data_IF_406991657143
#
_entry.id   IF_406991657143
#
_cell.length_a   1.000
_cell.length_b   1.000
_cell.length_c   1.000
_cell.angle_alpha   90.00
_cell.angle_beta   90.00
_cell.angle_gamma   90.00
#
_symmetry.space_group_name_H-M   'P 1'
#
loop_
_entity.id
_entity.type
_entity.pdbx_description
1 polymer ?
#
# COMPACT_ATOMS: atom_id res chain seq x y z
N UNK A 1 41.82 -28.39 3.96
CA UNK A 1 41.34 -27.04 5.02
C UNK A 1 39.87 -27.25 5.00
N UNK A 2 39.65 -26.66 6.02
CA UNK A 2 38.40 -26.75 6.51
C UNK A 2 37.65 -26.06 5.66
N UNK A 3 36.39 -25.90 5.22
CA UNK A 3 35.90 -24.69 4.65
C UNK A 3 35.05 -23.69 5.36
N UNK A 4 35.61 -22.55 5.25
CA UNK A 4 35.11 -21.47 6.23
C UNK A 4 33.75 -21.16 5.37
N UNK A 5 32.72 -21.41 6.54
CA UNK A 5 31.38 -21.12 6.15
C UNK A 5 31.74 -19.89 6.73
N UNK A 6 31.41 -18.86 5.31
CA UNK A 6 31.09 -17.55 5.58
C UNK A 6 29.90 -17.05 5.96
N UNK A 7 29.63 -15.87 7.37
CA UNK A 7 28.08 -16.31 7.19
C UNK A 7 27.26 -15.35 6.39
N UNK A 8 25.66 -15.26 5.69
CA UNK A 8 24.91 -15.07 4.88
C UNK A 8 25.39 -12.94 5.02
N UNK A 9 25.86 -12.96 3.63
CA UNK A 9 25.75 -11.23 3.76
C UNK A 9 24.20 -10.86 3.58
N UNK A 10 23.93 -9.46 4.20
CA UNK A 10 22.70 -8.80 4.09
C UNK A 10 21.38 -9.55 4.47
N UNK A 11 20.33 -9.05 5.35
CA UNK A 11 19.44 -9.60 6.01
C UNK A 11 18.55 -10.57 4.85
N UNK A 12 18.00 -11.34 5.43
CA UNK A 12 16.74 -12.74 4.73
C UNK A 12 15.92 -11.68 4.71
N UNK A 13 15.14 -10.78 5.71
CA UNK A 13 14.07 -10.04 5.80
C UNK A 13 13.88 -9.01 4.55
N UNK A 14 14.59 -8.73 4.00
CA UNK A 14 14.64 -8.10 2.62
C UNK A 14 15.21 -8.62 1.52
N UNK A 15 15.01 -9.91 1.38
CA UNK A 15 14.95 -11.01 0.13
C UNK A 15 13.80 -11.45 0.21
N UNK A 16 13.47 -11.86 -0.96
CA UNK A 16 13.93 -11.63 -2.27
C UNK A 16 13.71 -9.99 -2.72
N UNK A 17 14.93 -9.43 -3.15
CA UNK A 17 14.82 -7.92 -3.53
C UNK A 17 14.47 -7.72 -5.25
N UNK A 18 13.11 -7.23 -5.07
CA UNK A 18 12.47 -7.01 -6.71
C UNK A 18 12.21 -5.35 -6.79
N UNK A 19 11.44 -5.84 -7.91
CA UNK A 19 10.70 -4.36 -8.45
C UNK A 19 9.58 -4.57 -7.53
N UNK A 20 9.27 -3.52 -6.93
CA UNK A 20 7.89 -3.23 -6.61
C UNK A 20 6.72 -3.21 -7.94
N UNK A 21 5.56 -3.86 -7.46
CA UNK A 21 4.57 -3.68 -8.55
C UNK A 21 3.23 -2.34 -7.75
N UNK A 22 3.67 -2.50 -6.89
CA UNK A 22 2.41 -0.86 -6.68
C UNK A 22 3.28 0.18 -6.16
N UNK A 23 3.01 1.54 -6.27
CA UNK A 23 3.91 2.68 -5.74
C UNK A 23 3.45 2.92 -4.55
N UNK A 24 2.18 2.32 -3.69
CA UNK A 24 2.08 2.37 -2.14
C UNK A 24 2.50 1.02 -1.19
N UNK A 25 2.58 0.92 -0.19
CA UNK A 25 2.41 -0.49 0.79
C UNK A 25 1.39 -1.16 0.65
N UNK A 26 1.18 -2.40 0.68
CA UNK A 26 -0.08 -3.34 1.11
C UNK A 26 0.41 -3.00 2.77
N UNK A 27 -1.03 -3.04 3.52
CA UNK A 27 -1.42 -3.15 4.74
C UNK A 27 -1.82 -4.46 4.54
N UNK A 28 -1.80 -5.60 5.48
CA UNK A 28 -2.57 -6.81 5.05
C UNK A 28 -3.15 -7.14 6.64
N UNK A 29 -2.51 -6.76 7.76
CA UNK A 29 -3.10 -6.79 8.96
C UNK A 29 -3.51 -4.62 9.66
N UNK A 30 -4.79 -4.87 10.14
CA UNK A 30 -5.36 -3.39 10.51
C UNK A 30 -5.09 -3.60 12.22
N UNK A 31 -4.63 -2.85 13.32
CA UNK A 31 -4.94 -2.62 14.49
C UNK A 31 -6.32 -2.36 15.11
N UNK A 32 -6.24 -3.19 15.77
CA UNK A 32 -7.89 -3.36 16.52
C UNK A 32 -7.55 -2.55 17.65
N UNK A 33 -8.96 -1.98 17.60
CA UNK A 33 -9.02 -0.79 18.64
C UNK A 33 -10.57 -1.15 19.57
N UNK A 34 -10.88 -0.92 20.78
CA UNK A 34 -11.83 -0.32 21.43
C UNK A 34 -13.03 0.57 21.48
N UNK A 35 -11.84 1.82 20.36
CA UNK A 35 -12.83 3.09 19.90
C UNK A 35 -14.72 2.45 20.16
N UNK A 36 -15.20 3.24 20.69
CA UNK A 36 -16.51 3.05 19.87
C UNK A 36 -16.89 4.28 18.67
N UNK A 37 -16.62 4.86 18.51
CA UNK A 37 -16.52 5.54 17.43
C UNK A 37 -15.89 4.75 16.19
N UNK A 38 -16.66 5.36 15.04
CA UNK A 38 -16.17 4.73 13.25
C UNK A 38 -15.30 5.34 12.84
N UNK A 39 -14.01 5.02 12.95
CA UNK A 39 -13.17 5.74 11.91
C UNK A 39 -12.66 4.74 11.02
N UNK A 40 -12.12 5.54 9.95
CA UNK A 40 -10.78 4.98 8.87
C UNK A 40 -9.81 4.64 9.41
N UNK A 41 -8.97 3.81 9.55
CA UNK A 41 -7.76 3.35 9.78
C UNK A 41 -6.06 4.04 9.33
N UNK A 42 -7.01 4.14 7.72
CA UNK A 42 -5.53 4.63 7.03
C UNK A 42 -6.38 5.88 5.90
N UNK A 43 -4.72 6.44 5.39
CA UNK A 43 -4.92 7.50 4.56
C UNK A 43 -3.94 7.23 3.43
N UNK A 44 -4.16 7.96 2.55
CA UNK A 44 -2.87 8.03 1.29
C UNK A 44 -2.77 9.35 1.17
N UNK A 45 -1.07 9.35 0.91
CA UNK A 45 -0.71 10.86 0.56
C UNK A 45 1.12 10.59 0.19
N UNK A 46 0.80 11.62 -0.86
CA UNK A 46 2.38 12.12 -1.32
C UNK A 46 3.46 12.89 -0.63
N UNK A 47 4.73 12.23 -0.67
CA UNK A 47 5.61 12.87 0.22
C UNK A 47 6.34 14.20 -1.11
N UNK A 48 6.10 15.83 -0.43
CA UNK A 48 6.38 16.55 -1.28
C UNK A 48 7.75 16.95 -1.30
N UNK A 49 8.41 16.54 0.25
CA UNK A 49 9.74 16.89 0.61
C UNK A 49 10.07 16.80 2.18
N UNK A 50 10.95 17.31 2.63
CA UNK A 50 11.41 17.56 3.84
C UNK A 50 11.73 18.70 4.15
N UNK A 51 11.58 19.67 5.25
CA UNK A 51 11.93 20.75 5.76
C UNK A 51 12.44 20.92 7.65
N UNK A 52 12.41 21.59 7.88
CA UNK A 52 12.48 21.66 9.78
C UNK A 52 11.59 23.03 10.19
N UNK A 53 11.11 22.95 11.19
CA UNK A 53 10.40 23.89 12.01
C UNK A 53 11.01 23.96 13.43
N UNK A 54 10.98 24.77 13.68
CA UNK A 54 11.19 25.66 15.42
C UNK A 54 9.95 25.19 16.30
N UNK A 55 10.38 24.53 17.42
CA UNK A 55 9.54 24.36 18.37
C UNK A 55 10.04 24.14 19.57
N UNK A 56 8.80 24.34 20.56
CA UNK A 56 9.46 24.45 21.92
C UNK A 56 9.48 22.89 22.21
N UNK A 57 10.19 22.66 23.16
CA UNK A 57 10.00 21.38 23.13
C UNK A 57 9.63 21.28 24.90
N UNK A 58 8.41 20.25 24.90
CA UNK A 58 7.56 19.89 25.67
C UNK A 58 7.76 18.93 27.14
N UNK A 59 8.56 18.16 26.27
CA UNK A 59 9.28 16.94 27.17
C UNK A 59 9.98 17.10 28.53
N UNK A 60 9.53 16.97 29.75
CA UNK A 60 9.99 17.43 30.83
C UNK A 60 11.44 16.83 30.85
N UNK A 61 11.66 15.62 30.62
CA UNK A 61 12.58 14.73 30.42
C UNK A 61 14.15 15.17 29.94
N UNK A 62 13.75 15.94 29.18
CA UNK A 62 14.87 16.18 28.10
C UNK A 62 15.88 17.23 28.28
N UNK A 63 17.16 17.86 28.52
CA UNK A 63 17.96 18.42 28.49
C UNK A 63 17.32 19.74 27.53
N UNK A 64 16.45 19.66 26.75
CA UNK A 64 16.01 20.91 26.18
C UNK A 64 14.43 21.83 26.48
N UNK A 65 14.23 20.96 27.48
CA UNK A 65 13.21 20.90 28.13
C UNK A 65 13.00 22.64 28.24
N UNK A 66 11.43 23.22 27.51
CA UNK A 66 11.34 24.58 27.36
C UNK A 66 12.16 25.45 26.30
N UNK A 67 12.82 25.19 25.76
CA UNK A 67 13.65 25.57 24.41
C UNK A 67 13.19 25.37 23.51
N UNK A 68 13.32 26.38 22.37
CA UNK A 68 13.51 26.29 20.72
C UNK A 68 14.17 25.20 20.94
N UNK A 69 13.30 24.27 19.51
CA UNK A 69 14.28 23.44 19.11
C UNK A 69 14.08 23.33 17.86
N UNK A 70 15.05 23.13 16.96
CA UNK A 70 14.98 22.76 15.06
C UNK A 70 14.50 21.56 15.05
N UNK A 71 13.48 20.80 14.87
CA UNK A 71 13.28 20.06 14.57
C UNK A 71 13.08 19.50 12.95
N UNK A 72 13.58 17.96 12.06
CA UNK A 72 13.26 17.96 10.49
C UNK A 72 12.08 17.45 10.80
N UNK A 73 11.46 17.83 9.34
CA UNK A 73 10.05 17.17 9.73
C UNK A 73 9.67 16.66 8.13
N UNK A 74 9.05 15.88 7.70
CA UNK A 74 8.79 15.28 6.18
C UNK A 74 7.10 15.81 5.94
N UNK A 75 7.02 16.75 4.75
CA UNK A 75 5.65 17.26 4.55
C UNK A 75 5.21 16.82 3.53
N UNK A 76 3.77 15.87 3.73
CA UNK A 76 2.74 15.15 3.10
C UNK A 76 2.11 15.67 2.77
N UNK A 77 1.47 15.64 1.17
CA UNK A 77 0.22 16.08 0.82
C UNK A 77 -0.52 14.97 0.62
N UNK A 78 -1.87 15.34 1.20
CA UNK A 78 -3.01 14.64 1.31
C UNK A 78 -4.39 15.44 1.14
N UNK A 79 -4.78 14.96 -0.23
CA UNK A 79 -5.76 15.34 -0.71
C UNK A 79 -6.86 14.48 -0.36
N UNK A 80 -8.44 14.81 -0.19
CA UNK A 80 -9.24 13.68 0.08
C UNK A 80 -9.14 12.24 -1.06
N UNK A 81 -9.60 11.43 -0.28
CA UNK A 81 -9.84 10.39 -0.70
C UNK A 81 -11.30 9.94 -1.15
N UNK A 82 -11.83 9.50 -2.45
CA UNK A 82 -12.81 9.30 -2.57
C UNK A 82 -13.30 7.55 -2.46
N UNK A 83 -14.58 7.64 -1.74
CA UNK A 83 -15.10 6.08 -1.38
C UNK A 83 -15.33 5.20 -2.82
N UNK A 84 -15.24 4.40 -3.35
CA UNK A 84 -15.48 3.32 -4.53
C UNK A 84 -16.83 2.36 -4.08
N UNK A 85 -15.88 2.18 -2.72
CA UNK A 85 -16.52 0.58 -2.49
C UNK A 85 -16.76 0.06 -0.98
N UNK A 86 -17.55 -0.64 -0.18
CA UNK A 86 -17.90 -1.36 0.60
C UNK A 86 -17.43 -2.84 0.70
N UNK A 87 -16.47 -3.49 1.05
CA UNK A 87 -16.45 -4.82 0.89
C UNK A 87 -16.03 -5.33 2.63
N UNK A 88 -17.07 -6.74 2.49
CA UNK A 88 -17.28 -7.32 3.62
C UNK A 88 -16.72 -8.35 3.44
N UNK A 89 -16.11 -8.99 4.78
CA UNK A 89 -15.20 -10.33 5.00
C UNK A 89 -15.48 -11.34 5.76
N UNK A 90 -15.89 -12.65 5.68
CA UNK A 90 -16.36 -13.61 6.32
C UNK A 90 -14.69 -14.64 6.89
N UNK A 91 -15.20 -15.51 8.07
CA UNK A 91 -14.16 -15.74 8.48
C UNK A 91 -13.86 -17.20 8.83
N UNK A 92 -13.11 -17.83 7.13
CA UNK A 92 -13.08 -19.17 6.92
C UNK A 92 -11.86 -20.42 7.15
N UNK A 93 -12.34 -21.28 7.27
CA UNK A 93 -11.17 -22.53 7.94
C UNK A 93 -10.04 -21.96 7.16
N UNK A 94 -10.24 -21.24 6.17
CA UNK A 94 -8.32 -21.27 5.83
C UNK A 94 -8.54 -19.67 5.66
N UNK A 95 -8.97 -19.21 6.46
CA UNK A 95 -8.38 -17.09 6.76
C UNK A 95 -9.95 -16.39 6.14
N UNK A 96 -9.66 -15.31 6.26
CA UNK A 96 -10.50 -14.28 5.99
C UNK A 96 -10.73 -14.31 4.65
N UNK A 97 -11.66 -14.15 3.76
CA UNK A 97 -12.45 -14.64 2.55
C UNK A 97 -13.39 -13.31 2.58
N UNK A 98 -13.60 -12.81 1.40
CA UNK A 98 -14.68 -11.50 0.74
C UNK A 98 -15.91 -12.59 0.76
N UNK A 99 -16.87 -11.80 1.52
CA UNK A 99 -18.07 -12.40 1.54
C UNK A 99 -18.92 -11.53 0.52
N UNK A 100 -18.56 -9.97 -0.02
CA UNK A 100 -19.35 -9.30 -0.81
C UNK A 100 -18.67 -8.01 -0.67
N UNK A 101 -18.89 -7.37 -1.85
CA UNK A 101 -18.72 -6.02 -2.30
C UNK A 101 -19.54 -5.22 -2.69
N UNK A 102 -20.18 -3.46 -2.51
CA UNK A 102 -21.18 -3.27 -2.82
C UNK A 102 -20.60 -1.92 -3.24
N UNK A 103 -20.55 -1.13 -4.62
CA UNK A 103 -19.50 -0.09 -5.42
C UNK A 103 -20.64 0.56 -5.52
N UNK A 104 -19.93 2.06 -5.45
CA UNK A 104 -20.67 3.42 -5.92
C UNK A 104 -21.35 3.14 -7.01
N UNK A 105 -22.31 4.15 -7.63
CA UNK A 105 -22.54 4.18 -8.87
C UNK A 105 -21.75 4.83 -9.82
N UNK A 106 -21.95 4.42 -11.06
CA UNK A 106 -20.67 4.74 -11.99
C UNK A 106 -20.25 6.65 -12.24
N UNK A 107 -21.84 7.33 -12.15
CA UNK A 107 -21.64 8.27 -12.07
C UNK A 107 -21.29 9.37 -11.14
N UNK A 108 -21.11 8.74 -9.82
CA UNK A 108 -20.47 8.94 -8.89
C UNK A 108 -18.53 8.74 -8.84
N UNK A 109 -17.93 7.88 -9.90
CA UNK A 109 -16.53 7.83 -9.80
C UNK A 109 -15.91 9.10 -9.82
N UNK A 110 -15.17 9.18 -9.23
CA UNK A 110 -13.20 9.96 -9.71
C UNK A 110 -13.47 10.19 -10.81
N UNK A 111 -13.21 11.36 -11.82
CA UNK A 111 -13.06 11.87 -13.12
C UNK A 111 -11.28 10.87 -13.30
N UNK A 112 -10.88 10.86 -14.38
CA UNK A 112 -9.86 10.17 -14.63
C UNK A 112 -9.51 8.55 -13.83
N UNK A 113 -10.31 7.65 -13.78
CA UNK A 113 -10.37 6.13 -13.05
C UNK A 113 -9.38 5.53 -13.93
N UNK A 114 -8.63 4.72 -13.43
CA UNK A 114 -7.67 4.03 -13.73
C UNK A 114 -8.14 2.91 -14.90
N UNK A 115 -7.22 2.85 -15.98
CA UNK A 115 -7.75 2.20 -17.41
C UNK A 115 -8.80 0.80 -17.13
N UNK A 116 -8.79 0.76 -15.94
CA UNK A 116 -9.47 -0.90 -15.74
C UNK A 116 -11.25 -0.47 -15.67
N UNK A 117 -11.51 0.60 -15.22
CA UNK A 117 -12.69 1.24 -14.70
C UNK A 117 -12.99 1.91 -16.34
N UNK A 118 -12.07 2.63 -17.24
CA UNK A 118 -12.12 2.89 -18.86
C UNK A 118 -12.17 2.23 -19.31
N UNK A 119 -11.93 0.70 -19.12
CA UNK A 119 -12.27 -0.27 -20.13
C UNK A 119 -13.60 -0.96 -19.97
N UNK A 120 -14.11 -0.75 -19.05
CA UNK A 120 -15.48 -1.11 -19.26
C UNK A 120 -16.79 -0.29 -20.31
N UNK A 121 -16.25 1.22 -20.02
CA UNK A 121 -17.12 1.92 -20.83
C UNK A 121 -16.23 1.58 -22.73
N UNK A 122 -15.13 1.35 -22.76
CA UNK A 122 -14.63 0.53 -23.80
C UNK A 122 -15.52 -0.66 -24.42
N UNK A 123 -15.48 -1.51 -23.27
CA UNK A 123 -16.03 -2.61 -23.70
C UNK A 123 -17.76 -2.77 -24.10
N UNK A 124 -18.48 -1.54 -23.35
CA UNK A 124 -19.57 -1.38 -23.78
C UNK A 124 -19.59 -0.76 -25.25
N UNK A 125 -18.68 0.43 -25.36
CA UNK A 125 -18.77 0.84 -26.89
C UNK A 125 -17.76 0.04 -27.81
N UNK A 126 -17.16 -1.30 -27.51
CA UNK A 126 -16.83 -2.28 -28.61
C UNK A 126 -17.93 -3.21 -28.86
N UNK A 127 -18.74 -3.33 -27.78
CA UNK A 127 -20.12 -4.54 -27.91
C UNK A 127 -21.13 -3.61 -28.92
N UNK A 128 -21.52 -2.43 -29.01
CA UNK A 128 -21.70 -1.48 -29.81
C UNK A 128 -21.06 -1.46 -30.89
N UNK A 129 -19.84 -1.06 -31.32
CA UNK A 129 -19.34 -1.64 -32.47
C UNK A 129 -19.46 -3.14 -33.05
N UNK A 130 -20.09 -4.07 -32.78
CA UNK A 130 -20.04 -5.03 -32.52
C UNK A 130 -18.28 -6.13 -32.89
N UNK A 131 -17.15 -5.16 -31.98
CA UNK A 131 -16.30 -6.23 -31.31
C UNK A 131 -16.26 -6.65 -30.54
N UNK A 132 -15.40 -7.60 -30.62
CA UNK A 132 -15.14 -8.78 -29.48
C UNK A 132 -14.57 -7.74 -28.41
N UNK A 133 -15.30 -7.76 -26.75
CA UNK A 133 -14.97 -7.53 -26.07
C UNK A 133 -13.69 -7.81 -25.78
N UNK A 134 -12.05 -6.98 -25.33
CA UNK A 134 -10.90 -7.18 -25.01
C UNK A 134 -10.84 -8.48 -24.13
N UNK A 135 -9.99 -9.38 -23.98
CA UNK A 135 -10.18 -10.24 -22.75
C UNK A 135 -9.67 -9.72 -21.20
N UNK A 136 -9.01 -8.21 -21.78
CA UNK A 136 -8.83 -7.10 -20.92
C UNK A 136 -9.61 -6.36 -20.04
N UNK A 137 -10.96 -6.48 -20.40
CA UNK A 137 -12.13 -5.59 -19.91
C UNK A 137 -12.19 -6.08 -18.72
N UNK A 138 -12.33 -5.00 -18.01
CA UNK A 138 -12.12 -4.90 -16.10
C UNK A 138 -12.65 -5.77 -15.45
N UNK A 139 -11.43 -5.85 -14.48
CA UNK A 139 -11.90 -7.32 -13.25
C UNK A 139 -12.72 -6.42 -12.40
N UNK A 140 -13.21 -5.35 -12.38
CA UNK A 140 -14.34 -4.53 -11.60
C UNK A 140 -15.37 -5.28 -12.32
N UNK A 141 -16.50 -5.60 -11.41
CA UNK A 141 -17.80 -6.08 -11.77
C UNK A 141 -18.65 -4.72 -11.53
N UNK A 142 -18.44 -4.15 -12.65
CA UNK A 142 -20.33 -3.20 -12.46
C UNK A 142 -21.00 -4.23 -12.99
N UNK A 143 -21.99 -4.63 -12.23
CA UNK A 143 -22.76 -5.67 -12.33
C UNK A 143 -23.81 -4.32 -12.69
N UNK A 144 -24.00 -5.27 -13.69
CA UNK A 144 -25.59 -4.12 -14.45
C UNK A 144 -26.74 -4.75 -14.06
N UNK A 145 -27.15 -4.03 -13.39
CA UNK A 145 -28.57 -3.86 -12.83
C UNK A 145 -28.92 -4.55 -11.36
N UNK A 146 -27.88 -4.71 -10.43
CA UNK A 146 -27.91 -4.76 -8.96
C UNK A 146 -27.85 -3.41 -8.64
N UNK A 147 -28.90 -2.67 -8.13
CA UNK A 147 -28.88 -2.08 -7.10
C UNK A 147 -28.15 -1.82 -5.96
N UNK A 148 -27.53 -0.63 -5.85
CA UNK A 148 -26.48 -1.01 -4.55
C UNK A 148 -27.27 -1.22 -3.06
N UNK A 149 -28.63 -1.40 -3.33
CA UNK A 149 -28.89 -1.42 -2.18
C UNK A 149 -29.16 -3.62 -2.06
N UNK A 150 -29.39 -4.16 -3.05
CA UNK A 150 -29.41 -5.66 -3.18
C UNK A 150 -28.01 -5.89 -2.54
N UNK A 151 -26.67 -5.09 -2.97
CA UNK A 151 -25.24 -5.95 -2.72
C UNK A 151 -25.24 -5.22 -1.10
N UNK A 152 -26.12 -4.46 -0.29
CA UNK A 152 -25.94 -4.19 0.97
C UNK A 152 -27.15 -5.04 2.00
N UNK A 153 -28.19 -5.43 1.15
CA UNK A 153 -28.94 -6.56 1.99
C UNK A 153 -28.14 -7.94 1.69
N UNK A 154 -27.60 -7.93 0.82
CA UNK A 154 -26.61 -9.31 0.44
C UNK A 154 -25.52 -9.27 1.68
N UNK A 155 -24.59 -8.01 1.88
CA UNK A 155 -23.80 -8.15 2.87
C UNK A 155 -24.44 -8.24 4.46
N UNK A 156 -25.83 -7.35 4.91
CA UNK A 156 -26.24 -7.20 5.87
C UNK A 156 -26.70 -8.59 6.44
N UNK A 157 -26.94 -9.43 5.32
CA UNK A 157 -27.72 -11.07 5.77
C UNK A 157 -26.55 -12.09 6.11
N UNK A 158 -24.71 -11.43 5.66
CA UNK A 158 -23.74 -12.02 5.65
C UNK A 158 -23.10 -12.25 6.92
N UNK A 159 -22.36 -13.08 7.51
CA UNK A 159 -22.12 -13.15 8.56
C UNK A 159 -20.42 -12.10 8.74
N UNK A 160 -20.24 -11.56 8.95
CA UNK A 160 -19.28 -10.70 8.82
C UNK A 160 -18.65 -10.08 9.69
N UNK A 161 -17.17 -10.35 9.86
CA UNK A 161 -15.70 -10.43 10.79
C UNK A 161 -15.36 -8.87 10.65
N UNK A 162 -15.13 -8.51 9.34
CA UNK A 162 -14.32 -7.67 9.18
C UNK A 162 -15.11 -6.58 8.00
N UNK A 163 -15.04 -5.32 7.79
CA UNK A 163 -15.52 -4.11 6.89
C UNK A 163 -14.83 -3.11 6.64
N UNK A 164 -14.35 -3.07 5.34
CA UNK A 164 -12.94 -2.24 4.76
C UNK A 164 -13.66 -1.52 3.60
N UNK A 165 -13.57 -0.27 3.45
CA UNK A 165 -13.42 0.65 2.20
C UNK A 165 -12.38 0.44 1.08
N UNK A 166 -13.08 0.44 -0.06
CA UNK A 166 -12.44 0.44 -1.18
C UNK A 166 -12.04 1.67 -1.34
N UNK A 167 -10.89 2.40 -1.73
CA UNK A 167 -11.09 3.63 -1.68
C UNK A 167 -9.83 4.12 -2.94
N UNK A 168 -10.39 5.51 -3.35
CA UNK A 168 -9.36 6.05 -4.34
C UNK A 168 -8.33 7.19 -4.33
N UNK A 169 -7.31 7.20 -4.54
CA UNK A 169 -6.82 8.50 -4.12
C UNK A 169 -7.42 9.23 -5.18
N UNK A 170 -7.22 11.22 -5.40
CA UNK A 170 -6.87 11.81 -6.49
C UNK A 170 -6.19 12.83 -6.54
N UNK A 171 -4.54 11.67 -7.49
CA UNK A 171 -3.50 12.39 -7.51
C UNK A 171 -3.86 13.59 -8.97
N UNK A 172 -5.01 14.32 -9.21
CA UNK A 172 -5.70 14.99 -10.17
C UNK A 172 -5.04 16.41 -9.61
N UNK A 173 -5.54 16.48 -8.16
CA UNK A 173 -5.63 17.50 -6.96
C UNK A 173 -3.95 17.97 -6.66
N UNK A 174 -3.11 16.93 -6.95
CA UNK A 174 -1.47 17.25 -6.75
C UNK A 174 -1.40 17.78 -7.98
N UNK A 175 -0.99 18.87 -7.91
CA UNK A 175 -0.01 19.13 -9.15
C UNK A 175 1.52 18.82 -9.37
N UNK A 176 2.38 18.54 -8.33
CA UNK A 176 3.32 17.85 -8.56
C UNK A 176 3.48 16.57 -8.59
N UNK A 177 2.02 15.76 -8.81
CA UNK A 177 2.50 14.45 -9.07
C UNK A 177 2.36 14.41 -10.16
N UNK A 178 3.20 13.67 -11.38
CA UNK A 178 3.20 13.68 -12.72
C UNK A 178 2.13 12.32 -12.83
N UNK A 179 1.60 11.38 -11.97
CA UNK A 179 0.88 10.81 -12.66
C UNK A 179 -0.21 11.21 -11.95
N UNK A 180 -1.07 10.79 -13.27
CA UNK A 180 -2.55 11.82 -12.56
C UNK A 180 -3.98 10.49 -12.74
N UNK A 181 -3.13 9.02 -12.92
CA UNK A 181 -4.00 7.98 -12.59
C UNK A 181 -4.41 7.73 -11.29
N UNK A 182 -5.49 7.80 -10.44
CA UNK A 182 -5.41 7.40 -9.22
C UNK A 182 -5.24 5.94 -8.72
N UNK A 183 -5.01 5.39 -7.63
CA UNK A 183 -4.65 4.18 -7.01
C UNK A 183 -5.28 3.82 -6.23
N UNK A 184 -6.20 2.70 -6.39
CA UNK A 184 -6.90 1.75 -5.65
C UNK A 184 -6.60 1.22 -4.15
N UNK A 185 -6.81 1.52 -3.37
CA UNK A 185 -6.53 0.64 -2.47
C UNK A 185 -7.76 0.15 -1.19
N UNK A 186 -7.39 -0.74 -0.16
CA UNK A 186 -8.37 -1.02 0.70
C UNK A 186 -7.55 -0.25 2.54
N UNK A 187 -8.86 0.02 3.17
CA UNK A 187 -8.81 0.71 4.46
C UNK A 187 -9.62 -0.11 5.05
N UNK A 188 -9.17 -0.25 6.18
CA UNK A 188 -9.74 -0.69 7.30
C UNK A 188 -10.88 0.20 8.39
N UNK A 189 -11.89 0.08 9.00
CA UNK A 189 -12.84 0.56 9.55
C UNK A 189 -12.19 0.26 10.92
N UNK A 190 -12.76 1.07 12.28
CA UNK A 190 -12.80 0.27 13.64
C UNK A 190 -13.75 0.95 14.14
N UNK A 191 -13.67 0.32 15.28
CA UNK A 191 -15.00 1.44 16.02
C UNK A 191 -15.96 0.34 15.62
N UNK A 192 -17.17 0.40 17.25
CA UNK A 192 -18.15 0.12 16.71
C UNK A 192 -18.36 -1.16 16.28
N UNK A 193 -19.59 -1.82 15.89
CA UNK A 193 -20.14 -3.12 15.47
C UNK A 193 -20.25 -3.34 14.09
N UNK A 194 -19.94 -4.54 13.35
CA UNK A 194 -20.39 -4.48 12.01
C UNK A 194 -21.46 -3.88 11.44
N UNK A 195 -22.43 -3.73 11.80
CA UNK A 195 -24.06 -3.33 11.79
C UNK A 195 -24.00 -1.98 11.55
N UNK A 196 -23.21 -1.26 11.93
CA UNK A 196 -23.13 0.24 12.21
C UNK A 196 -22.00 0.45 11.35
N UNK A 197 -20.53 -0.07 11.36
CA UNK A 197 -19.89 0.18 10.29
C UNK A 197 -20.40 -0.06 8.86
N UNK A 198 -21.51 -0.89 8.84
CA UNK A 198 -22.24 -0.96 7.71
C UNK A 198 -23.09 -0.06 6.98
N UNK A 199 -23.49 0.16 7.99
CA UNK A 199 -24.81 1.78 7.90
C UNK A 199 -23.68 3.24 7.42
N UNK A 200 -22.76 3.31 8.43
CA UNK A 200 -21.77 4.35 8.35
C UNK A 200 -20.71 4.60 6.74
N UNK A 201 -20.55 3.25 6.36
CA UNK A 201 -20.18 3.11 5.44
C UNK A 201 -21.27 3.10 3.71
N UNK A 202 -22.08 3.00 3.79
CA UNK A 202 -23.31 3.37 2.83
C UNK A 202 -23.79 4.81 3.02
N UNK A 203 -23.19 5.56 3.97
CA UNK A 203 -23.88 6.75 3.87
C UNK A 203 -22.66 7.45 3.54
N UNK A 204 -21.53 6.87 3.39
CA UNK A 204 -20.30 7.72 2.71
C UNK A 204 -19.89 7.33 1.43
N UNK A 205 -20.58 5.85 0.91
CA UNK A 205 -20.39 5.44 -0.76
C UNK A 205 -20.46 6.78 -1.63
N UNK A 206 -19.48 6.67 -2.59
CA UNK A 206 -19.44 7.61 -3.38
C UNK A 206 -18.83 8.94 -2.93
N UNK A 207 -18.79 9.17 -1.75
CA UNK A 207 -18.25 10.45 -1.40
C UNK A 207 -17.09 10.86 -0.88
N UNK A 208 -16.53 11.94 -0.28
CA UNK A 208 -15.26 12.21 0.07
C UNK A 208 -14.85 12.11 1.70
N UNK A 209 -13.31 11.45 1.86
CA UNK A 209 -12.81 11.50 3.23
C UNK A 209 -11.60 12.38 3.40
N UNK A 210 -11.44 13.32 3.91
CA UNK A 210 -10.57 14.07 3.85
C UNK A 210 -9.83 13.50 5.47
N UNK A 211 -8.28 13.92 5.12
CA UNK A 211 -7.09 13.51 6.53
C UNK A 211 -8.04 13.72 8.04
N UNK A 212 -8.49 14.94 7.88
CA UNK A 212 -8.97 15.31 9.40
C UNK A 212 -10.59 14.61 9.76
N UNK A 213 -10.74 13.65 9.12
CA UNK A 213 -11.86 12.49 9.50
C UNK A 213 -11.25 11.62 10.12
N UNK A 214 -10.22 11.18 9.82
CA UNK A 214 -8.73 10.31 9.87
C UNK A 214 -7.91 10.22 11.18
N UNK A 215 -7.31 11.31 11.48
CA UNK A 215 -6.66 11.68 12.48
C UNK A 215 -6.14 13.11 12.82
N UNK A 216 -6.13 13.39 13.98
CA UNK A 216 -6.24 14.43 15.07
C UNK A 216 -5.04 15.05 15.50
N UNK A 217 -4.63 16.39 15.27
CA UNK A 217 -3.57 17.24 15.33
C UNK A 217 -2.48 16.44 16.58
N UNK A 218 -1.52 16.36 16.04
CA UNK A 218 -0.52 15.57 17.28
C UNK A 218 -0.61 14.05 17.40
N UNK A 219 -1.33 13.38 17.04
CA UNK A 219 -1.21 12.00 16.90
C UNK A 219 0.00 11.15 16.36
N UNK A 220 0.15 10.43 16.63
CA UNK A 220 1.34 9.26 16.05
C UNK A 220 0.74 8.70 14.93
N UNK A 221 1.86 8.20 13.94
CA UNK A 221 0.97 7.46 12.97
C UNK A 221 2.08 6.56 12.25
N UNK A 222 1.66 5.48 12.08
CA UNK A 222 2.67 4.28 10.87
C UNK A 222 2.74 4.82 9.57
N UNK A 223 3.86 4.91 8.78
CA UNK A 223 3.79 5.49 7.73
C UNK A 223 4.41 4.08 7.11
N UNK A 224 3.60 3.44 5.99
CA UNK A 224 3.98 2.68 5.27
C UNK A 224 4.35 2.78 3.69
N UNK A 225 5.53 2.68 3.06
CA UNK A 225 6.00 3.49 1.81
C UNK A 225 6.80 1.92 1.28
N UNK A 226 6.78 2.38 0.02
CA UNK A 226 7.74 2.05 -0.75
C UNK A 226 9.01 2.55 -0.83
N UNK A 227 9.98 1.91 -0.67
CA UNK A 227 11.64 2.55 -0.94
C UNK A 227 12.09 3.11 -2.30
N UNK A 228 13.16 4.00 -1.78
CA UNK A 228 13.59 4.32 -3.21
C UNK A 228 14.18 3.19 -3.77
N UNK A 229 13.72 3.28 -5.12
CA UNK A 229 14.24 2.36 -5.81
C UNK A 229 16.00 2.82 -6.28
N UNK A 230 16.95 1.52 -6.41
CA UNK A 230 18.38 2.03 -6.74
C UNK A 230 19.00 1.37 -7.42
N UNK A 231 18.12 0.82 -8.78
CA UNK A 231 18.30 0.18 -9.76
C UNK A 231 19.46 -0.92 -9.64
N UNK A 232 20.25 -1.61 -10.43
CA UNK A 232 21.27 -2.68 -10.50
C UNK A 232 22.74 -1.99 -9.28
N UNK A 233 22.81 -2.91 -8.18
CA UNK A 233 23.57 -2.47 -7.54
C UNK A 233 24.94 -3.56 -6.98
N UNK A 234 26.07 -2.89 -7.37
CA UNK A 234 27.17 -3.90 -6.98
C UNK A 234 27.24 -4.77 -5.29
N UNK A 235 27.77 -5.64 -5.28
CA UNK A 235 27.55 -6.71 -4.10
C UNK A 235 28.10 -5.98 -3.07
N UNK A 236 29.36 -5.02 -2.95
CA UNK A 236 29.41 -3.94 -2.19
C UNK A 236 28.55 -3.77 -1.17
N UNK A 237 27.91 -2.34 -2.23
CA UNK A 237 26.59 -1.94 -2.16
C UNK A 237 25.38 -2.67 -1.26
N UNK A 238 24.77 -3.60 -2.06
CA UNK A 238 24.15 -4.51 -1.71
C UNK A 238 23.93 -5.44 -0.49
N UNK A 239 24.73 -6.20 -0.41
CA UNK A 239 25.25 -7.22 0.60
C UNK A 239 26.23 -6.66 1.93
N UNK A 240 26.86 -5.37 1.71
CA UNK A 240 27.94 -5.42 2.68
C UNK A 240 29.09 -6.09 2.66
N UNK A 241 29.11 -6.44 1.47
CA UNK A 241 30.95 -7.38 1.25
C UNK A 241 31.84 -6.73 1.74
N UNK A 242 32.89 -6.92 2.04
CA UNK A 242 34.20 -6.00 2.53
C UNK A 242 34.56 -6.30 1.00
N UNK A 243 35.55 -4.89 1.30
CA UNK A 243 36.44 -4.26 -0.08
C UNK A 243 37.55 -5.56 -0.21
N UNK A 244 37.86 -6.38 -1.43
CA UNK A 244 39.13 -6.99 -1.54
C UNK A 244 40.61 -6.20 -1.13
N UNK A 245 41.38 -6.75 -0.41
CA UNK A 245 42.73 -6.17 -0.32
C UNK A 245 43.11 -5.57 -1.49
N UNK A 246 44.28 -4.33 -1.45
CA UNK A 246 45.21 -3.30 -2.36
C UNK A 246 45.62 -4.35 -3.47
N UNK A 247 46.27 -5.56 -2.65
CA UNK A 247 46.87 -6.13 -3.59
C UNK A 247 46.32 -6.60 -4.82
N UNK A 248 44.72 -6.94 -4.66
CA UNK A 248 44.16 -7.75 -6.09
C UNK A 248 44.13 -6.26 -7.21
N UNK A 249 44.66 -6.82 -7.62
CA UNK A 249 44.45 -5.87 -9.28
C UNK A 249 43.35 -5.53 -10.09
N UNK A 250 43.09 -4.11 -9.84
CA UNK A 250 41.74 -3.32 -10.34
C UNK A 250 40.37 -4.04 -10.26
N UNK A 251 40.27 -5.25 -9.23
CA UNK A 251 38.82 -6.03 -9.50
C UNK A 251 38.55 -5.83 -7.85
N UNK A 252 38.19 -4.44 -7.10
CA UNK A 252 38.05 -4.77 -5.82
C UNK A 252 36.69 -4.88 -5.03
N UNK A 253 36.04 -4.20 -6.14
CA UNK A 253 34.56 -4.54 -5.68
C UNK A 253 33.52 -5.73 -6.08
N UNK A 254 34.26 -7.23 -5.78
CA UNK A 254 34.02 -7.84 -6.07
C UNK A 254 34.03 -8.95 -4.99
N UNK A 255 33.10 -10.21 -4.82
CA UNK A 255 32.95 -10.83 -4.25
C UNK A 255 34.30 -11.88 -3.88
N UNK A 256 35.04 -12.27 -4.82
CA UNK A 256 36.54 -12.80 -5.00
C UNK A 256 35.87 -14.24 -5.47
N UNK A 257 35.50 -15.04 -4.41
CA UNK A 257 35.07 -16.59 -4.83
C UNK A 257 33.33 -16.62 -4.44
N UNK A 258 32.80 -17.23 -5.28
CA UNK A 258 31.41 -17.79 -5.38
C UNK A 258 31.34 -19.33 -4.27
N UNK A 259 32.56 -19.96 -4.66
CA UNK A 259 32.42 -21.21 -4.53
C UNK A 259 33.47 -22.22 -5.15
N UNK A 260 33.53 -23.50 -5.18
CA UNK A 260 34.32 -23.93 -6.04
C UNK A 260 33.80 -24.74 -7.44
N UNK A 261 33.93 -24.82 -8.93
CA UNK A 261 33.32 -24.71 -9.89
C UNK A 261 33.74 -25.83 -10.51
N UNK A 262 35.24 -26.39 -9.43
CA UNK A 262 36.16 -27.46 -10.08
C UNK A 262 35.51 -28.84 -10.32
N UNK A 263 34.56 -29.23 -9.51
CA UNK A 263 34.73 -30.70 -9.05
C UNK A 263 32.72 -31.00 -9.35
N UNK A 264 32.12 -30.29 -10.30
CA UNK A 264 30.61 -30.50 -10.52
C UNK A 264 29.31 -30.36 -9.22
N UNK A 265 30.21 -29.69 -7.90
CA UNK A 265 29.48 -29.13 -7.09
C UNK A 265 29.49 -27.56 -7.05
N UNK A 266 28.27 -27.60 -7.94
CA UNK A 266 28.05 -26.65 -7.66
C UNK A 266 26.98 -26.18 -6.40
N UNK A 267 27.26 -25.03 -5.67
CA UNK A 267 26.76 -24.70 -4.69
C UNK A 267 25.07 -24.06 -4.77
N UNK A 268 24.54 -24.66 -5.90
CA UNK A 268 23.18 -24.56 -6.61
C UNK A 268 22.12 -24.47 -5.50
N UNK A 269 22.18 -25.22 -4.98
CA UNK A 269 21.34 -25.76 -4.21
C UNK A 269 21.14 -24.47 -2.97
N UNK A 270 22.32 -23.94 -2.52
CA UNK A 270 22.53 -22.90 -1.56
C UNK A 270 22.03 -21.72 -1.75
N UNK A 271 21.33 -21.55 -3.36
CA UNK A 271 21.21 -20.04 -4.12
C UNK A 271 19.23 -20.47 -4.51
N UNK A 272 19.04 -21.21 -4.03
CA UNK A 272 17.06 -21.21 -4.14
C UNK A 272 17.10 -21.09 -2.59
N UNK A 273 17.51 -20.28 -1.74
CA UNK A 273 16.90 -19.38 -0.70
C UNK A 273 17.22 -18.54 -1.25
#
# INVERSE_FOLDING_TARGET
>A
MADRHNPRRGSMGFSPRKRAIRPYGRITSWPESDATEIRVQGFAGWKAGMTHVLMRDTNPNSTSAGQEVRKAVTVVEVPPMKVLAVRGYHMTPYGMQTAGEAWANSDEGPTGLHPRFANQTRGERDAEEGRKPSKRAGRIPLRNGETNEDAFEALSSASLCDIRLIVATQPSLVKSVPSKTPEIMEVGLVGGDNAAKLEWAKERLGGEITVADVYDSGQEIDVVGITKGKGFQGVVKRFGVKLLSHKNSKKRRQIGNMGDFGTGYVRSEEHTS
#
